data_IF_541245820092
#
_entry.id   IF_541245820092
#
_cell.length_a   1.000
_cell.length_b   1.000
_cell.length_c   1.000
_cell.angle_alpha   90.00
_cell.angle_beta   90.00
_cell.angle_gamma   90.00
#
_symmetry.space_group_name_H-M   'P 1'
#
loop_
_entity.id
_entity.type
_entity.pdbx_description
1 polymer ?
#
# COMPACT_ATOMS: atom_id res chain seq x y z
N UNK A 1 -6.66 -9.38 27.26
CA UNK A 1 -7.52 -10.38 27.11
C UNK A 1 -7.81 -9.80 25.37
N UNK A 2 -7.93 -10.97 24.62
CA UNK A 2 -8.47 -10.71 23.54
C UNK A 2 -9.91 -10.73 23.11
N UNK A 3 -10.01 -9.37 23.13
CA UNK A 3 -11.11 -9.31 22.85
C UNK A 3 -12.21 -9.74 21.56
N UNK A 4 -13.09 -11.28 21.83
CA UNK A 4 -13.42 -11.91 20.71
C UNK A 4 -14.75 -11.34 19.60
N UNK A 5 -14.85 -10.51 18.98
CA UNK A 5 -15.82 -9.70 17.86
C UNK A 5 -16.51 -11.04 17.19
N UNK A 6 -17.68 -11.00 17.66
CA UNK A 6 -18.78 -11.78 16.81
C UNK A 6 -19.31 -10.81 16.01
N UNK A 7 -19.32 -10.91 14.09
CA UNK A 7 -19.59 -10.75 12.94
C UNK A 7 -20.90 -11.65 12.57
N UNK A 8 -22.27 -11.05 12.70
CA UNK A 8 -23.53 -11.66 11.80
C UNK A 8 -22.96 -11.38 10.58
N UNK A 9 -22.96 -12.54 9.78
CA UNK A 9 -22.77 -12.47 8.25
C UNK A 9 -24.06 -12.69 7.64
N UNK A 10 -24.69 -11.88 6.75
CA UNK A 10 -25.65 -12.29 5.75
C UNK A 10 -25.66 -13.94 5.43
N UNK A 11 -26.65 -14.56 5.68
CA UNK A 11 -26.64 -16.08 5.07
C UNK A 11 -26.49 -16.28 3.30
N UNK A 12 -26.44 -15.52 2.87
CA UNK A 12 -25.66 -15.23 1.18
C UNK A 12 -24.54 -15.04 1.33
N UNK A 13 -23.71 -14.71 1.82
CA UNK A 13 -22.10 -14.03 1.71
C UNK A 13 -21.17 -15.72 1.95
N UNK A 14 -20.59 -16.01 1.19
CA UNK A 14 -20.18 -17.45 2.14
C UNK A 14 -18.73 -16.82 2.91
N UNK A 15 -17.84 -17.73 3.94
CA UNK A 15 -16.99 -17.34 4.76
C UNK A 15 -16.00 -17.15 3.64
N UNK A 16 -15.67 -17.18 2.92
CA UNK A 16 -14.26 -17.11 1.92
C UNK A 16 -14.76 -15.48 1.43
N UNK A 17 -15.55 -15.02 1.01
CA UNK A 17 -15.87 -13.50 0.15
C UNK A 17 -16.15 -12.69 1.94
N UNK A 18 -16.92 -13.14 3.07
CA UNK A 18 -16.14 -12.00 4.31
C UNK A 18 -15.24 -11.86 4.45
N UNK A 19 -14.13 -13.15 4.19
CA UNK A 19 -12.91 -12.57 4.77
C UNK A 19 -12.20 -11.92 4.03
N UNK A 20 -12.65 -12.03 2.63
CA UNK A 20 -11.98 -11.03 1.46
C UNK A 20 -12.26 -9.54 1.78
N UNK A 21 -13.78 -9.37 1.95
CA UNK A 21 -14.31 -8.16 2.72
C UNK A 21 -13.26 -7.65 3.82
N UNK A 22 -13.29 -8.40 4.82
CA UNK A 22 -12.76 -8.23 5.97
C UNK A 22 -11.04 -7.86 5.57
N UNK A 23 -10.53 -8.43 5.10
CA UNK A 23 -9.24 -7.98 4.49
C UNK A 23 -9.12 -6.85 3.99
N UNK A 24 -9.71 -6.42 2.97
CA UNK A 24 -10.04 -5.06 2.39
C UNK A 24 -10.24 -4.19 2.94
N UNK A 25 -10.96 -4.27 4.07
CA UNK A 25 -11.40 -3.48 4.78
C UNK A 25 -10.18 -2.41 6.21
N UNK A 26 -9.39 -3.81 6.33
CA UNK A 26 -8.05 -3.71 7.16
C UNK A 26 -7.29 -2.68 6.56
N UNK A 27 -7.03 -3.58 5.02
CA UNK A 27 -5.98 -2.74 4.55
C UNK A 27 -6.01 -0.91 4.34
N UNK A 28 -7.42 -1.01 3.96
CA UNK A 28 -8.21 0.43 3.93
C UNK A 28 -7.78 1.48 5.50
N UNK A 29 -7.89 0.75 6.14
CA UNK A 29 -7.59 1.43 7.64
C UNK A 29 -6.03 1.42 8.30
N UNK A 30 -5.78 0.67 7.45
CA UNK A 30 -4.06 0.30 7.88
C UNK A 30 -2.70 1.61 7.14
N UNK A 31 -3.41 1.92 5.62
CA UNK A 31 -2.76 3.06 5.59
C UNK A 31 -2.88 4.70 5.53
N UNK A 32 -2.46 5.89 5.92
CA UNK A 32 -3.03 6.86 5.54
C UNK A 32 -3.14 7.15 4.09
N UNK A 33 -4.11 8.33 4.05
CA UNK A 33 -4.23 8.39 2.05
C UNK A 33 -4.59 10.08 2.23
N UNK A 34 -4.36 10.46 1.42
CA UNK A 34 -4.96 11.77 0.90
C UNK A 34 -6.28 11.91 0.68
N UNK A 35 -6.45 13.07 0.28
CA UNK A 35 -8.69 12.99 -0.12
C UNK A 35 -8.06 13.53 -1.36
N UNK A 36 -7.31 13.35 -2.61
CA UNK A 36 -7.19 12.98 -3.60
C UNK A 36 -7.33 11.54 -4.37
N UNK A 37 -6.07 10.61 -3.04
CA UNK A 37 -6.53 9.27 -3.94
C UNK A 37 -7.78 8.92 -2.94
N UNK A 38 -8.48 9.29 -2.25
CA UNK A 38 -9.89 8.62 -2.05
C UNK A 38 -11.15 9.45 -3.22
N UNK A 39 -10.24 9.92 -3.85
CA UNK A 39 -11.91 10.60 -4.69
C UNK A 39 -11.53 10.90 -6.14
N UNK A 40 -10.07 9.99 -6.42
CA UNK A 40 -9.62 10.11 -8.17
C UNK A 40 -8.82 8.71 -8.38
N UNK A 41 -8.44 8.40 -6.89
CA UNK A 41 -7.26 6.76 -7.70
C UNK A 41 -8.00 6.00 -8.22
N UNK A 42 -7.40 5.75 -9.76
CA UNK A 42 -7.88 4.46 -10.54
C UNK A 42 -6.90 3.36 -10.21
N UNK A 43 -8.29 2.48 -10.18
CA UNK A 43 -7.72 0.84 -9.40
C UNK A 43 -7.32 0.79 -7.77
N UNK A 44 -7.92 1.52 -6.87
CA UNK A 44 -8.02 1.51 -5.78
C UNK A 44 -7.16 -0.06 -4.82
N UNK A 45 -8.10 -0.97 -5.33
CA UNK A 45 -7.38 -1.93 -4.67
C UNK A 45 -6.44 -2.68 -4.96
N UNK A 46 -5.77 -2.27 -6.27
CA UNK A 46 -4.40 -2.62 -6.57
C UNK A 46 -3.66 -1.37 -6.24
N UNK A 47 -3.84 -0.32 -5.61
CA UNK A 47 -2.57 0.35 -5.08
C UNK A 47 -2.83 -0.20 -3.57
N UNK A 48 -3.79 -0.55 -2.79
CA UNK A 48 -3.68 -1.12 -1.50
C UNK A 48 -2.96 -2.67 -1.41
N UNK A 49 -3.05 -3.36 -2.69
CA UNK A 49 -2.37 -4.32 -2.19
C UNK A 49 -0.71 -4.25 -2.56
N UNK A 50 -0.01 -2.80 -3.43
CA UNK A 50 1.01 -2.50 -3.66
C UNK A 50 1.40 -2.14 -2.42
N UNK A 51 1.09 -0.89 -1.48
CA UNK A 51 1.13 -0.92 -0.02
C UNK A 51 1.17 -2.03 0.34
N UNK A 52 0.44 -2.64 0.54
CA UNK A 52 0.56 -4.06 1.62
C UNK A 52 2.14 -4.75 1.37
N UNK A 53 2.38 -4.68 -0.24
CA UNK A 53 3.75 -5.68 -0.80
C UNK A 53 4.63 -5.00 -0.39
N UNK A 54 4.83 -3.52 -0.43
CA UNK A 54 6.32 -2.36 -0.08
C UNK A 54 6.45 -2.44 1.27
N UNK A 55 5.05 -2.61 2.45
CA UNK A 55 5.21 -2.52 3.69
C UNK A 55 6.09 -4.31 4.29
N UNK A 56 5.46 -5.40 3.37
CA UNK A 56 5.93 -6.74 3.68
C UNK A 56 7.47 -6.73 3.39
N UNK A 57 7.92 -5.68 2.10
CA UNK A 57 9.20 -6.24 1.90
C UNK A 57 10.19 -5.24 2.41
N UNK A 58 9.84 -4.00 2.92
CA UNK A 58 11.04 -3.22 3.91
C UNK A 58 10.67 -3.26 5.04
N UNK A 59 9.98 -4.18 5.57
CA UNK A 59 9.71 -4.87 7.21
C UNK A 59 10.77 -6.30 6.97
N UNK A 60 10.77 -7.05 5.48
CA UNK A 60 11.53 -8.44 5.42
C UNK A 60 13.32 -8.15 5.44
N UNK A 61 13.51 -6.58 4.51
CA UNK A 61 15.11 -6.43 4.07
C UNK A 61 15.16 -5.28 4.49
N UNK A 62 14.76 -4.70 5.48
CA UNK A 62 15.34 -3.13 6.09
C UNK A 62 14.69 -3.14 7.37
N UNK A 63 14.58 -4.30 8.39
CA UNK A 63 14.35 -4.37 9.51
C UNK A 63 14.45 -3.49 10.70
N UNK A 64 15.08 -2.56 10.41
CA UNK A 64 15.36 -1.35 11.40
C UNK A 64 15.16 -0.02 11.04
N UNK A 65 14.44 0.47 9.48
CA UNK A 65 14.36 1.26 9.01
C UNK A 65 12.78 1.38 9.40
N UNK A 66 12.77 3.09 10.01
CA UNK A 66 11.55 3.90 9.71
C UNK A 66 10.71 4.19 9.17
N UNK A 67 9.69 3.85 8.99
CA UNK A 67 8.61 4.04 7.56
C UNK A 67 7.37 5.06 8.58
N UNK A 68 6.87 5.66 7.41
CA UNK A 68 5.38 5.39 6.84
C UNK A 68 5.04 5.59 5.30
N UNK A 69 4.00 4.82 5.12
CA UNK A 69 3.24 4.74 3.76
C UNK A 69 1.99 5.57 3.82
N UNK A 70 1.72 6.23 2.84
CA UNK A 70 1.19 7.32 2.42
C UNK A 70 0.28 7.08 0.86
N UNK A 71 -0.48 6.81 0.60
CA UNK A 71 -0.98 6.75 -0.65
C UNK A 71 -1.59 7.76 -1.28
N UNK A 72 -1.46 8.38 -2.41
CA UNK A 72 -1.76 9.81 -2.86
C UNK A 72 -1.86 9.56 -4.52
N UNK A 73 -2.60 10.55 -5.09
CA UNK A 73 -2.78 10.92 -6.47
C UNK A 73 -2.48 11.86 -7.28
N UNK A 74 -1.70 11.43 -8.05
CA UNK A 74 -1.02 12.66 -8.96
C UNK A 74 -2.47 12.74 -10.26
N UNK A 75 -2.67 14.45 -9.89
CA UNK A 75 -4.00 14.73 -10.67
C UNK A 75 -3.28 15.06 -12.43
N UNK A 76 -2.52 15.41 -12.75
CA UNK A 76 -1.71 15.70 -13.67
C UNK A 76 -1.26 14.80 -14.54
N UNK A 77 -0.57 13.41 -14.05
CA UNK A 77 0.29 12.23 -14.30
C UNK A 77 -1.23 11.28 -14.61
N UNK A 78 -2.11 11.85 -13.47
CA UNK A 78 -3.32 10.54 -13.26
C UNK A 78 -3.51 9.14 -12.56
N UNK A 79 -1.99 9.23 -12.25
CA UNK A 79 -1.45 8.14 -11.33
C UNK A 79 -1.93 7.89 -9.66
N UNK A 80 -1.53 6.94 -9.35
CA UNK A 80 -1.60 6.67 -8.01
C UNK A 80 -0.36 6.76 -7.70
N UNK A 81 0.49 7.52 -6.01
CA UNK A 81 1.62 7.54 -5.46
C UNK A 81 1.20 6.84 -4.35
N UNK A 82 2.16 5.47 -4.11
CA UNK A 82 2.73 4.65 -3.17
C UNK A 82 4.15 5.78 -2.90
N UNK A 83 3.87 6.96 -1.38
CA UNK A 83 4.84 7.38 -0.95
C UNK A 83 5.46 6.89 0.12
N UNK A 84 6.70 6.73 0.30
CA UNK A 84 6.99 5.75 1.62
C UNK A 84 8.23 7.11 2.84
N UNK A 85 7.51 7.62 3.46
CA UNK A 85 8.49 8.39 4.17
C UNK A 85 9.30 7.57 4.98
N UNK A 86 10.67 7.58 4.79
CA UNK A 86 11.86 7.06 5.51
C UNK A 86 12.64 7.80 6.29
N UNK A 87 13.11 7.08 7.33
CA UNK A 87 14.06 8.44 8.61
C UNK A 87 15.59 7.98 8.37
N UNK A 88 16.45 8.18 8.48
CA UNK A 88 18.07 8.29 8.66
C UNK A 88 18.98 7.56 7.71
N UNK A 89 17.99 7.80 6.43
CA UNK A 89 18.48 6.77 5.36
C UNK A 89 19.26 7.80 4.37
N UNK A 90 20.38 7.43 3.65
CA UNK A 90 21.00 8.09 2.69
C UNK A 90 20.09 8.35 1.51
N UNK A 91 20.29 9.28 0.44
CA UNK A 91 19.69 9.05 -1.17
C UNK A 91 20.18 7.74 -1.79
N UNK A 92 21.41 7.67 -1.68
CA UNK A 92 21.73 6.57 -2.68
C UNK A 92 20.92 4.93 -1.88
N UNK A 93 20.53 4.85 -0.82
CA UNK A 93 19.80 3.94 -0.27
C UNK A 93 18.59 4.21 -0.82
N UNK A 94 17.61 5.10 -0.86
CA UNK A 94 16.62 5.46 -1.29
C UNK A 94 16.18 5.31 -2.53
N UNK A 95 17.07 5.80 -3.38
CA UNK A 95 17.17 5.54 -4.85
C UNK A 95 17.20 3.67 -4.76
N UNK A 96 18.43 3.26 -4.08
CA UNK A 96 18.20 1.45 -4.51
C UNK A 96 17.19 0.94 -4.15
N UNK A 97 16.29 1.55 -3.23
CA UNK A 97 15.49 0.98 -2.61
C UNK A 97 13.97 0.71 -3.39
N UNK A 98 13.96 1.95 -4.43
CA UNK A 98 13.23 2.89 -5.11
C UNK A 98 13.43 1.56 -6.27
N UNK A 99 14.44 1.64 -7.09
CA UNK A 99 14.25 1.24 -7.91
C UNK A 99 14.46 -0.34 -7.98
N UNK A 100 14.83 -1.18 -7.01
CA UNK A 100 14.41 -2.44 -6.57
C UNK A 100 12.35 -2.96 -6.43
N UNK A 101 11.81 -1.60 -5.79
CA UNK A 101 10.53 -1.90 -5.41
C UNK A 101 10.15 -1.64 -7.06
N UNK A 102 10.28 -0.55 -7.62
CA UNK A 102 9.86 -0.49 -8.94
C UNK A 102 10.07 -1.50 -9.98
N UNK A 103 10.92 -2.34 -10.05
CA UNK A 103 10.67 -3.51 -10.89
C UNK A 103 10.75 -4.59 -10.54
N UNK A 104 10.44 -4.94 -9.04
CA UNK A 104 9.40 -6.12 -8.63
C UNK A 104 8.09 -5.87 -8.48
N UNK A 105 7.54 -4.46 -8.67
CA UNK A 105 6.10 -4.14 -8.58
C UNK A 105 5.51 -4.11 -10.35
N UNK A 106 6.47 -3.74 -10.89
CA UNK A 106 6.34 -3.43 -12.62
C UNK A 106 6.11 -5.19 -13.22
N UNK A 107 6.97 -6.17 -12.81
CA UNK A 107 6.92 -7.45 -12.72
C UNK A 107 5.98 -8.39 -12.40
N UNK A 108 5.40 -7.91 -11.39
CA UNK A 108 4.13 -8.65 -9.94
C UNK A 108 2.70 -8.34 -10.37
N UNK A 109 2.33 -6.97 -10.55
CA UNK A 109 1.54 -6.09 -10.86
C UNK A 109 0.56 -5.55 -12.17
N UNK A 110 -0.32 -6.63 -12.67
CA UNK A 110 -0.72 -6.03 -13.52
C UNK A 110 -1.45 -4.84 -13.57
N UNK A 111 -1.15 -3.51 -14.63
CA UNK A 111 -1.40 -2.28 -14.77
C UNK A 111 -0.49 -1.30 -13.22
N UNK A 112 0.69 -2.05 -13.58
CA UNK A 112 1.56 -0.79 -12.34
C UNK A 112 2.42 0.15 -13.18
N UNK A 113 2.01 0.23 -14.08
CA UNK A 113 2.70 1.54 -14.79
C UNK A 113 1.66 2.57 -14.18
N UNK A 114 0.44 2.81 -13.58
CA UNK A 114 -0.89 3.67 -13.09
C UNK A 114 -0.14 4.02 -11.91
N UNK A 115 0.98 3.30 -11.05
CA UNK A 115 1.52 3.82 -9.89
C UNK A 115 2.68 3.61 -9.68
N UNK A 116 3.32 5.11 -9.45
CA UNK A 116 4.81 5.11 -8.78
C UNK A 116 4.54 4.83 -7.56
N UNK A 117 6.06 4.75 -6.85
CA UNK A 117 6.44 4.51 -5.63
C UNK A 117 7.52 5.40 -5.41
N UNK A 118 7.38 6.46 -4.27
CA UNK A 118 8.83 7.32 -4.43
C UNK A 118 9.04 7.36 -2.68
N UNK A 119 10.20 7.18 -2.49
CA UNK A 119 10.48 7.08 -1.30
C UNK A 119 11.42 8.42 -1.11
N UNK A 120 10.74 9.06 -0.18
CA UNK A 120 11.68 10.01 0.21
C UNK A 120 12.04 10.62 2.01
N UNK A 121 12.78 11.11 1.99
CA UNK A 121 13.01 11.86 3.37
C UNK A 121 12.20 11.98 4.01
N UNK A 122 11.72 11.80 5.52
CA UNK A 122 10.31 12.45 6.10
C UNK A 122 10.95 12.44 7.40
#
# INVERSE_FOLDING_TARGET
>A
MPTKIIIELPQTLTKKEAIEILKREALKKKFKKTKLFEKYSKNKDIAFKIAEYVDKYLKRYYKDLKYEILLDYDLDDEVNIIRVFVKGIDLDNQLQIEEKLDKIINSKFENASLHNIVIVEG
#
